data_IF_855467068317
#
_entry.id   IF_855467068317
#
_cell.length_a   1.000
_cell.length_b   1.000
_cell.length_c   1.000
_cell.angle_alpha   90.00
_cell.angle_beta   90.00
_cell.angle_gamma   90.00
#
_symmetry.space_group_name_H-M   'P 1'
#
loop_
_entity.id
_entity.type
_entity.pdbx_description
1 polymer ?
#
# COMPACT_ATOMS: atom_id res chain seq x y z
N UNK A 1 8.83 19.54 -21.58
CA UNK A 1 8.09 19.25 -20.02
C UNK A 1 6.70 18.11 -20.76
N UNK A 2 6.94 16.85 -19.93
CA UNK A 2 5.33 15.80 -20.79
C UNK A 2 4.73 16.15 -19.58
N UNK A 3 3.38 16.53 -19.75
CA UNK A 3 1.88 16.64 -19.21
C UNK A 3 1.64 15.41 -19.06
N UNK A 4 1.68 15.06 -17.79
CA UNK A 4 1.09 13.92 -16.89
C UNK A 4 -0.51 13.98 -16.87
N UNK A 5 -1.07 13.56 -18.17
CA UNK A 5 -2.37 12.73 -17.67
C UNK A 5 -2.31 11.83 -17.11
N UNK A 6 -2.51 10.71 -15.69
CA UNK A 6 -3.08 10.14 -15.63
C UNK A 6 -4.75 9.79 -16.21
N UNK A 7 -4.75 9.05 -17.42
CA UNK A 7 -6.30 8.62 -17.39
C UNK A 7 -6.74 7.73 -16.42
N UNK A 8 -7.19 9.37 -15.61
CA UNK A 8 -7.42 8.44 -14.01
C UNK A 8 -9.45 7.30 -14.04
N UNK A 9 -9.36 7.27 -15.56
CA UNK A 9 -10.57 6.43 -15.68
C UNK A 9 -10.73 4.87 -15.30
N UNK A 10 -9.45 4.44 -15.56
CA UNK A 10 -8.97 3.26 -15.53
C UNK A 10 -8.28 2.34 -14.50
N UNK A 11 -8.18 3.37 -13.55
CA UNK A 11 -6.89 3.21 -12.32
C UNK A 11 -8.03 2.13 -11.69
N UNK A 12 -7.15 1.23 -10.51
CA UNK A 12 -7.99 0.64 -9.71
C UNK A 12 -7.22 1.15 -8.15
N UNK A 13 -8.47 1.30 -7.37
CA UNK A 13 -8.60 2.33 -6.38
C UNK A 13 -9.12 1.57 -5.31
N UNK A 14 -7.94 1.56 -4.59
CA UNK A 14 -7.93 0.81 -2.67
C UNK A 14 -7.82 1.55 -1.63
N UNK A 15 -8.48 2.28 -1.06
CA UNK A 15 -8.56 3.24 -0.15
C UNK A 15 -8.96 2.41 1.27
N UNK A 16 -8.04 2.15 2.08
CA UNK A 16 -7.96 1.95 3.54
C UNK A 16 -8.14 2.85 4.48
N UNK A 17 -9.05 3.02 5.47
CA UNK A 17 -9.01 3.68 6.70
C UNK A 17 -8.82 2.73 7.81
N UNK A 18 -7.60 3.03 8.97
CA UNK A 18 -8.06 2.68 10.65
C UNK A 18 -8.83 3.08 11.15
N UNK A 19 -9.49 2.52 12.18
CA UNK A 19 -10.74 3.22 12.74
C UNK A 19 -9.77 4.04 14.08
N UNK A 20 -10.60 5.26 13.92
CA UNK A 20 -10.02 6.20 14.69
C UNK A 20 -10.32 6.35 16.31
N UNK A 21 -9.54 6.89 17.25
CA UNK A 21 -9.38 6.47 18.60
C UNK A 21 -8.92 5.53 19.12
N UNK A 22 -8.38 4.80 18.56
CA UNK A 22 -7.61 3.40 19.54
C UNK A 22 -6.53 2.84 18.83
N UNK A 23 -5.10 2.75 19.25
CA UNK A 23 -4.45 2.53 18.99
C UNK A 23 -4.43 0.72 17.79
N UNK A 24 -3.96 0.46 17.42
CA UNK A 24 -4.14 -0.99 16.35
C UNK A 24 -2.88 -1.69 15.74
N UNK A 25 -2.94 -2.87 15.51
CA UNK A 25 -1.73 -3.39 14.86
C UNK A 25 -2.02 -3.57 13.42
N UNK A 26 -1.27 -3.76 12.48
CA UNK A 26 -0.63 -3.96 11.55
C UNK A 26 -1.70 -5.14 10.93
N UNK A 27 -1.83 -5.81 11.58
CA UNK A 27 -2.44 -6.48 11.53
C UNK A 27 -3.86 -6.61 11.12
N UNK A 28 -4.79 -5.78 11.60
CA UNK A 28 -5.87 -5.30 11.31
C UNK A 28 -6.25 -4.95 10.12
N UNK A 29 -4.95 -3.96 9.33
CA UNK A 29 -4.79 -3.25 8.40
C UNK A 29 -5.09 -4.59 7.63
N UNK A 30 -4.04 -5.70 8.11
CA UNK A 30 -4.40 -6.50 6.91
C UNK A 30 -5.71 -7.33 6.60
N UNK A 31 -6.37 -7.38 7.63
CA UNK A 31 -7.69 -7.97 7.79
C UNK A 31 -8.03 -7.58 7.02
N UNK A 32 -8.44 -5.90 6.92
CA UNK A 32 -9.06 -5.33 6.40
C UNK A 32 -8.81 -5.17 4.63
N UNK A 33 -8.32 -5.35 4.37
CA UNK A 33 -7.12 -5.48 3.33
C UNK A 33 -7.74 -6.50 2.48
N UNK A 34 -7.65 -7.85 3.16
CA UNK A 34 -8.04 -8.71 2.76
C UNK A 34 -9.26 -9.26 2.07
N UNK A 35 -10.31 -8.90 3.63
CA UNK A 35 -11.70 -8.57 3.22
C UNK A 35 -11.97 -7.95 1.93
N UNK A 36 -11.15 -7.08 1.71
CA UNK A 36 -11.86 -6.21 0.58
C UNK A 36 -11.05 -6.12 -1.02
N UNK A 37 -10.41 -7.20 -0.98
CA UNK A 37 -9.98 -8.13 -2.21
C UNK A 37 -10.30 -8.93 -2.74
N UNK A 38 -11.04 -9.40 -1.61
CA UNK A 38 -12.26 -11.05 -1.50
C UNK A 38 -11.39 -11.88 -1.35
N UNK A 39 -10.16 -11.79 -0.58
CA UNK A 39 -8.90 -12.78 -0.31
C UNK A 39 -9.42 -14.01 0.73
N UNK A 40 -8.69 -15.11 1.08
CA UNK A 40 -8.82 -15.72 2.49
C UNK A 40 -8.67 -15.26 3.49
N UNK A 41 -9.58 -15.05 4.66
CA UNK A 41 -8.79 -14.55 5.94
C UNK A 41 -7.79 -14.94 6.66
N UNK A 42 -7.33 -16.39 5.78
CA UNK A 42 -6.52 -16.94 6.01
C UNK A 42 -4.48 -16.44 5.16
N UNK A 43 -4.96 -15.88 4.46
CA UNK A 43 -4.17 -15.32 3.33
C UNK A 43 -3.04 -14.46 3.93
N UNK A 44 -1.89 -14.35 3.80
CA UNK A 44 -0.62 -14.03 4.07
C UNK A 44 -0.81 -12.90 3.27
N UNK A 45 0.18 -11.64 3.92
CA UNK A 45 0.89 -10.76 3.16
C UNK A 45 1.05 -10.61 1.57
N UNK A 46 2.27 -11.41 1.66
CA UNK A 46 2.91 -12.18 0.00
C UNK A 46 1.31 -12.72 -0.58
N UNK A 47 0.47 -13.11 -0.11
CA UNK A 47 -0.78 -13.54 -1.71
C UNK A 47 -1.35 -11.81 -1.44
N UNK A 48 -1.40 -10.63 -0.95
CA UNK A 48 -2.13 -9.35 -1.00
C UNK A 48 -1.09 -8.91 -1.99
N UNK A 49 0.18 -9.25 -2.07
CA UNK A 49 1.35 -8.57 -2.84
C UNK A 49 0.70 -8.82 -4.23
N UNK A 50 0.74 -10.47 -4.39
CA UNK A 50 0.87 -11.19 -5.84
C UNK A 50 -0.89 -10.67 -6.38
N UNK A 51 -1.55 -10.44 -5.34
CA UNK A 51 -2.95 -9.95 -6.06
C UNK A 51 -2.74 -8.61 -6.84
N UNK A 52 -1.90 -7.37 -5.94
CA UNK A 52 -1.84 -6.49 -6.19
C UNK A 52 -1.17 -5.96 -7.39
N UNK A 53 0.08 -6.82 -7.78
CA UNK A 53 1.12 -7.00 -8.62
C UNK A 53 0.39 -7.68 -10.09
N UNK A 54 -0.62 -8.39 -9.65
CA UNK A 54 -1.31 -9.00 -11.47
C UNK A 54 -2.30 -7.97 -11.30
N UNK A 55 -2.86 -6.99 -10.16
CA UNK A 55 -4.06 -5.52 -10.61
C UNK A 55 -2.69 -4.64 -11.37
N UNK A 56 -1.47 -4.42 -10.78
CA UNK A 56 -0.44 -3.49 -11.56
C UNK A 56 -0.31 -4.05 -13.02
N UNK A 57 -0.26 -5.44 -13.96
CA UNK A 57 -0.43 -5.93 -14.84
C UNK A 57 -1.49 -5.12 -16.29
N UNK A 58 -2.77 -5.21 -15.47
CA UNK A 58 -3.96 -5.27 -16.05
C UNK A 58 -3.82 -3.24 -15.83
N UNK A 59 -3.43 -3.10 -15.43
CA UNK A 59 -3.62 -1.27 -15.32
C UNK A 59 -3.02 -0.81 -14.17
N UNK A 60 -3.17 0.93 -14.14
CA UNK A 60 -2.78 1.83 -12.88
C UNK A 60 -3.45 1.22 -11.57
N UNK A 61 -2.66 1.08 -11.09
CA UNK A 61 -3.08 0.76 -9.41
C UNK A 61 -3.23 1.99 -8.17
N UNK A 62 -4.05 2.47 -7.94
CA UNK A 62 -3.84 3.45 -7.07
C UNK A 62 -3.94 2.56 -4.95
N UNK A 63 -3.32 2.85 -4.01
CA UNK A 63 -3.77 2.39 -2.44
C UNK A 63 -3.21 4.24 -2.17
N UNK A 64 -4.52 3.93 -0.94
CA UNK A 64 -4.15 4.89 0.05
C UNK A 64 -4.65 3.98 1.12
N UNK A 65 -3.48 4.37 2.70
CA UNK A 65 -3.78 4.31 3.59
C UNK A 65 -3.78 5.28 4.41
N UNK A 66 -5.36 5.72 4.83
CA UNK A 66 -5.09 6.57 5.60
C UNK A 66 -5.71 6.47 7.69
N UNK A 67 -5.36 7.20 8.07
CA UNK A 67 -5.23 6.93 9.65
C UNK A 67 -3.83 6.22 10.06
N UNK A 68 -3.42 6.40 9.45
CA UNK A 68 -1.49 5.70 9.99
C UNK A 68 -1.00 5.70 11.19
N UNK A 69 -1.22 7.01 11.78
CA UNK A 69 -1.19 7.38 12.96
C UNK A 69 -1.94 6.68 14.57
N UNK A 70 -3.12 5.93 13.68
CA UNK A 70 -3.40 4.61 14.86
C UNK A 70 -2.83 3.84 14.86
N UNK A 71 -1.73 3.60 14.05
CA UNK A 71 -0.83 2.03 14.55
C UNK A 71 0.14 2.28 15.30
N UNK A 72 0.34 1.22 16.35
CA UNK A 72 1.57 1.61 17.63
C UNK A 72 3.10 1.73 16.88
N UNK A 73 3.19 2.76 17.25
CA UNK A 73 5.15 2.77 17.48
C UNK A 73 5.81 2.07 16.00
N UNK A 74 5.90 0.76 16.28
CA UNK A 74 6.81 -0.37 15.43
C UNK A 74 6.11 -0.33 14.51
N UNK A 75 5.21 -0.95 14.18
CA UNK A 75 3.91 -1.34 13.05
C UNK A 75 4.28 -0.91 11.83
N UNK A 76 4.53 0.43 11.63
CA UNK A 76 4.16 1.31 10.52
C UNK A 76 5.83 1.03 9.56
N UNK A 77 6.79 0.13 10.11
CA UNK A 77 7.87 0.16 9.75
C UNK A 77 7.71 -1.21 9.24
N UNK A 78 6.41 -2.56 9.39
CA UNK A 78 6.22 -3.87 9.01
C UNK A 78 5.58 -3.05 7.97
N UNK A 79 4.99 -2.13 7.95
CA UNK A 79 3.79 -2.07 6.45
C UNK A 79 5.22 -1.72 4.99
N UNK A 80 6.06 -1.15 5.24
CA UNK A 80 7.21 -1.11 4.83
C UNK A 80 7.94 -2.29 4.11
N UNK A 81 8.25 -3.20 5.43
CA UNK A 81 9.15 -4.35 4.98
C UNK A 81 8.25 -5.47 4.60
N UNK A 82 7.41 -5.86 4.97
CA UNK A 82 6.59 -6.67 4.67
C UNK A 82 5.85 -6.51 3.31
N UNK A 83 5.80 -5.83 3.25
CA UNK A 83 4.24 -5.28 2.24
C UNK A 83 5.01 -4.26 1.10
N UNK A 84 5.44 -2.89 1.01
CA UNK A 84 6.13 -2.31 0.29
C UNK A 84 7.65 -3.04 -0.55
N UNK A 85 8.04 -3.04 0.64
CA UNK A 85 9.63 -3.79 -0.31
C UNK A 85 9.47 -4.80 -0.76
N UNK A 86 8.54 -6.11 -0.45
CA UNK A 86 8.05 -7.14 -1.57
C UNK A 86 7.60 -6.95 -2.81
N UNK A 87 6.17 -5.84 -2.69
CA UNK A 87 5.57 -5.26 -3.83
C UNK A 87 6.57 -4.60 -4.85
N UNK A 88 7.82 -3.87 -4.55
CA UNK A 88 8.59 -2.81 -5.31
C UNK A 88 9.83 -4.09 -6.04
N UNK A 89 10.40 -5.33 -5.01
CA UNK A 89 11.09 -6.02 -5.83
C UNK A 89 10.23 -6.73 -6.95
N UNK A 90 9.29 -7.22 -6.93
CA UNK A 90 8.13 -7.84 -7.98
C UNK A 90 7.85 -6.87 -9.46
N UNK A 91 7.57 -5.69 -8.82
CA UNK A 91 7.70 -4.51 -9.84
C UNK A 91 8.94 -4.07 -10.53
N UNK A 92 10.01 -4.12 -9.83
CA UNK A 92 11.58 -3.81 -10.39
C UNK A 92 11.77 -4.78 -11.13
N UNK A 93 11.22 -6.02 -11.02
CA UNK A 93 12.01 -7.19 -12.24
C UNK A 93 11.34 -6.66 -13.67
N UNK A 94 12.34 -6.04 -14.64
CA UNK A 94 12.34 -5.73 -15.47
C UNK A 94 11.60 -6.25 -16.74
N UNK A 95 11.85 -7.77 -16.77
CA UNK A 95 10.81 -8.80 -17.54
C UNK A 95 9.44 -8.59 -17.89
N UNK A 96 8.78 -7.58 -16.99
CA UNK A 96 7.68 -7.19 -17.25
C UNK A 96 7.22 -5.80 -17.38
N UNK A 97 7.73 -5.02 -18.73
CA UNK A 97 7.56 -3.79 -18.95
C UNK A 97 5.52 -3.73 -18.77
N UNK A 98 5.63 -2.42 -17.92
CA UNK A 98 4.24 -2.21 -18.05
C UNK A 98 3.81 -0.89 -18.08
N UNK A 99 2.76 -0.31 -18.99
CA UNK A 99 3.03 1.01 -19.05
C UNK A 99 1.61 1.75 -17.95
N UNK A 100 1.78 0.80 -16.89
CA UNK A 100 1.02 1.25 -15.85
C UNK A 100 1.70 1.83 -14.45
N UNK A 101 0.89 2.56 -13.89
CA UNK A 101 1.58 3.00 -12.47
C UNK A 101 1.45 2.29 -11.31
N UNK A 102 1.96 2.27 -10.37
CA UNK A 102 2.05 1.84 -9.15
C UNK A 102 1.69 3.21 -7.89
N UNK A 103 0.69 3.69 -7.18
CA UNK A 103 0.81 4.19 -6.66
C UNK A 103 0.76 4.56 -5.16
N UNK A 104 1.07 4.57 -3.92
CA UNK A 104 0.79 4.45 -2.91
C UNK A 104 0.55 5.60 -2.16
N UNK A 105 -0.23 6.21 -0.98
CA UNK A 105 -0.46 6.83 -0.57
C UNK A 105 -0.47 6.77 1.10
N UNK A 106 0.27 7.37 1.83
CA UNK A 106 0.27 7.12 3.24
C UNK A 106 -0.20 7.90 4.04
N UNK A 107 -0.83 8.17 4.44
CA UNK A 107 -1.64 9.72 5.63
C UNK A 107 -1.51 9.07 7.10
N UNK A 108 -1.24 9.54 7.69
CA UNK A 108 -0.82 10.35 8.93
C UNK A 108 -2.06 11.23 9.32
N UNK A 109 -3.09 11.24 10.32
CA UNK A 109 -3.75 12.71 10.36
C UNK A 109 -3.31 13.35 11.75
N UNK A 110 -1.92 12.47 11.88
CA UNK A 110 -1.17 13.76 13.31
C UNK A 110 -0.99 15.06 12.67
N UNK A 111 -1.14 16.22 13.56
CA UNK A 111 -1.04 17.65 13.35
C UNK A 111 0.54 17.25 13.46
N UNK A 112 0.99 16.59 14.31
CA UNK A 112 2.94 16.37 14.18
C UNK A 112 3.08 15.44 14.21
N UNK A 113 4.07 15.04 13.63
CA UNK A 113 4.81 13.87 14.12
C UNK A 113 6.24 14.37 14.12
N UNK A 114 6.96 14.65 14.85
CA UNK A 114 8.79 14.93 15.07
C UNK A 114 9.24 14.51 14.04
N UNK A 115 9.28 12.80 13.87
CA UNK A 115 9.80 11.92 13.51
C UNK A 115 9.06 10.99 13.12
N UNK A 116 9.26 10.73 12.17
CA UNK A 116 8.90 9.07 11.21
C UNK A 116 10.06 8.35 10.82
N UNK A 117 10.42 7.25 11.45
CA UNK A 117 11.45 6.39 11.61
C UNK A 117 11.29 5.52 10.50
N UNK A 118 11.44 6.11 9.57
CA UNK A 118 10.51 5.61 8.12
C UNK A 118 11.77 5.63 7.08
N UNK A 119 13.03 4.82 6.87
CA UNK A 119 13.87 4.61 5.81
C UNK A 119 12.97 4.37 4.48
N UNK A 120 12.53 5.51 3.33
CA UNK A 120 12.39 5.41 2.59
C UNK A 120 12.82 4.91 1.36
N UNK A 121 13.03 3.66 0.93
CA UNK A 121 13.82 2.85 -0.06
C UNK A 121 13.40 3.81 -1.74
N UNK A 122 14.71 4.25 -2.04
CA UNK A 122 14.82 4.71 -3.48
C UNK A 122 14.91 3.52 -4.31
N UNK A 123 13.63 3.51 -5.49
CA UNK A 123 13.85 2.50 -6.92
C UNK A 123 15.34 2.66 -7.45
#
# INVERSE_FOLDING_TARGET
MREFRLDVTTAKKIFRSLPDNREVYIDDLWSRFRDSLQLSRTASVGEIVNYLYNCWQDGTVILIFDNLDQLYETEPKKMLQEFWQNLVAMLSDRSNYCDSYFLMFLVDNCNFSEKWEIDLVTL
#
